data_IF_164824945253
#
_entry.id   IF_164824945253
#
_cell.length_a   1.000
_cell.length_b   1.000
_cell.length_c   1.000
_cell.angle_alpha   90.00
_cell.angle_beta   90.00
_cell.angle_gamma   90.00
#
_symmetry.space_group_name_H-M   'P 1'
#
loop_
_entity.id
_entity.type
_entity.pdbx_description
1 polymer ?
#
# COMPACT_ATOMS: atom_id res chain seq x y z
N UNK A 1 26.53 20.15 -39.80
CA UNK A 1 25.07 19.10 -39.15
C UNK A 1 25.72 18.48 -38.12
N UNK A 2 24.93 18.42 -37.08
CA UNK A 2 24.63 17.08 -36.34
C UNK A 2 25.62 16.66 -34.85
N UNK A 3 26.14 17.63 -34.02
CA UNK A 3 26.51 18.11 -32.88
C UNK A 3 25.58 18.07 -31.93
N UNK A 4 24.23 18.22 -32.12
CA UNK A 4 23.42 18.45 -30.97
C UNK A 4 22.88 17.11 -30.38
N UNK A 5 22.67 16.21 -30.88
CA UNK A 5 22.05 15.16 -31.05
C UNK A 5 22.91 13.84 -29.97
N UNK A 6 24.33 14.12 -29.41
CA UNK A 6 25.00 13.45 -28.96
C UNK A 6 24.76 13.51 -26.97
N UNK A 7 24.33 14.50 -26.95
CA UNK A 7 23.69 14.53 -24.85
C UNK A 7 22.40 14.36 -24.44
N UNK A 8 21.78 14.01 -25.27
CA UNK A 8 20.36 13.49 -25.07
C UNK A 8 20.65 12.22 -23.76
N UNK A 9 21.50 11.37 -23.76
CA UNK A 9 20.93 10.21 -23.03
C UNK A 9 21.48 10.35 -21.65
N UNK A 10 22.19 11.22 -20.94
CA UNK A 10 22.65 11.75 -20.00
C UNK A 10 21.52 12.11 -19.15
N UNK A 11 20.64 12.88 -20.02
CA UNK A 11 19.37 13.35 -18.67
C UNK A 11 18.37 12.36 -18.52
N UNK A 12 17.91 11.49 -19.43
CA UNK A 12 17.48 10.64 -19.11
C UNK A 12 17.45 9.51 -17.92
N UNK A 13 18.86 9.31 -17.44
CA UNK A 13 19.08 8.35 -16.37
C UNK A 13 18.91 8.47 -15.05
N UNK A 14 18.81 10.55 -14.85
CA UNK A 14 18.99 11.01 -13.35
C UNK A 14 17.19 11.37 -13.19
N UNK A 15 16.49 11.69 -13.80
CA UNK A 15 14.94 11.48 -13.67
C UNK A 15 14.23 10.17 -13.17
N UNK A 16 14.39 8.89 -13.51
CA UNK A 16 14.27 7.38 -13.06
C UNK A 16 14.63 7.54 -11.67
N UNK A 17 15.43 8.33 -11.05
CA UNK A 17 15.39 7.74 -9.63
C UNK A 17 14.45 8.56 -8.71
N UNK A 18 13.77 9.22 -8.93
CA UNK A 18 13.18 10.42 -8.08
C UNK A 18 11.16 9.73 -8.29
N UNK A 19 10.98 9.29 -9.23
CA UNK A 19 9.91 8.56 -9.04
C UNK A 19 9.65 6.78 -8.35
N UNK A 20 10.50 6.77 -7.63
CA UNK A 20 10.65 5.38 -6.61
C UNK A 20 9.79 6.15 -5.22
N UNK A 21 9.92 7.39 -4.72
CA UNK A 21 9.28 8.15 -3.78
C UNK A 21 7.99 8.84 -3.54
N UNK A 22 7.07 8.87 -5.37
CA UNK A 22 6.19 8.87 -4.96
C UNK A 22 5.04 7.92 -4.08
N UNK A 23 4.70 8.79 -3.24
CA UNK A 23 3.03 7.92 -2.60
C UNK A 23 3.17 7.48 -1.19
N UNK A 24 3.87 7.24 -0.20
CA UNK A 24 4.22 6.78 0.79
C UNK A 24 3.65 8.28 1.73
N UNK A 25 2.82 8.57 1.58
CA UNK A 25 2.05 9.28 2.50
C UNK A 25 2.07 8.90 3.86
N UNK A 26 2.52 8.91 4.86
CA UNK A 26 2.95 8.29 5.97
C UNK A 26 1.53 8.08 6.61
N UNK A 27 0.59 7.30 6.58
CA UNK A 27 -0.43 7.01 7.08
C UNK A 27 -0.10 7.09 8.67
N UNK A 28 -0.83 8.03 9.46
CA UNK A 28 -0.86 8.55 10.43
C UNK A 28 -0.70 7.12 11.39
N UNK A 29 0.78 6.55 11.80
CA UNK A 29 0.87 5.61 12.43
C UNK A 29 0.25 4.86 14.13
N UNK A 30 -0.61 6.36 14.25
CA UNK A 30 -1.63 6.33 15.46
C UNK A 30 -3.37 6.10 15.43
N UNK A 31 -3.69 6.08 13.98
CA UNK A 31 -4.89 6.01 13.50
C UNK A 31 -4.73 4.55 12.93
N UNK A 32 -5.55 3.35 14.06
CA UNK A 32 -6.11 2.03 14.12
C UNK A 32 -6.70 1.69 12.68
N UNK A 33 -6.31 1.16 12.38
CA UNK A 33 -6.71 0.11 10.93
C UNK A 33 -6.68 -0.98 10.67
N UNK A 34 -7.94 -1.82 10.29
CA UNK A 34 -8.53 -3.19 10.36
C UNK A 34 -8.78 -3.00 8.82
N UNK A 35 -8.29 -4.75 8.38
CA UNK A 35 -8.35 -5.39 7.05
C UNK A 35 -9.08 -6.50 7.85
N UNK A 36 -10.42 -7.14 6.87
CA UNK A 36 -10.97 -8.25 6.50
C UNK A 36 -10.52 -9.00 5.39
N UNK A 37 -10.48 -10.06 5.83
CA UNK A 37 -10.24 -11.37 4.34
C UNK A 37 -11.04 -11.69 4.02
N UNK A 38 -11.08 -12.87 3.00
CA UNK A 38 -12.48 -13.49 2.20
C UNK A 38 -13.00 -14.52 3.31
N UNK A 39 -12.34 -14.84 4.33
CA UNK A 39 -12.87 -15.91 5.47
C UNK A 39 -13.77 -14.88 6.53
N UNK A 40 -13.38 -14.01 6.72
CA UNK A 40 -13.67 -13.37 7.09
C UNK A 40 -13.32 -12.83 9.15
N UNK A 41 -12.29 -13.32 8.40
CA UNK A 41 -10.51 -13.08 9.84
C UNK A 41 -10.14 -11.60 9.32
N UNK A 42 -10.37 -10.72 10.91
CA UNK A 42 -10.06 -9.71 11.14
C UNK A 42 -8.72 -9.07 11.54
N UNK A 43 -7.48 -8.41 11.01
CA UNK A 43 -6.61 -8.38 10.90
C UNK A 43 -6.11 -6.75 11.40
N UNK A 44 -5.50 -6.43 12.55
CA UNK A 44 -4.68 -5.19 12.95
C UNK A 44 -3.60 -4.79 12.21
N UNK A 45 -3.78 -3.95 11.50
CA UNK A 45 -2.96 -3.21 10.01
C UNK A 45 -1.94 -1.48 10.79
N UNK A 46 -2.31 -1.74 11.87
CA UNK A 46 -2.12 -0.15 11.86
C UNK A 46 -0.86 0.26 11.98
N UNK A 47 -0.17 -1.08 12.34
CA UNK A 47 1.66 -0.27 12.13
C UNK A 47 2.24 -1.02 11.02
N UNK A 48 1.61 -2.22 10.31
CA UNK A 48 1.99 -2.75 9.10
C UNK A 48 1.84 -2.27 7.79
N UNK A 49 3.05 -2.67 6.81
CA UNK A 49 3.44 -1.52 5.49
C UNK A 49 2.74 -2.60 4.72
N UNK A 50 2.02 -1.74 3.76
CA UNK A 50 1.67 -2.35 2.63
C UNK A 50 2.83 -2.45 1.80
N UNK A 51 2.46 -4.19 1.13
CA UNK A 51 3.48 -4.55 0.30
C UNK A 51 3.27 -6.57 0.09
N UNK A 52 3.71 -7.02 -0.64
CA UNK A 52 3.65 -8.12 -0.92
C UNK A 52 4.24 -9.20 0.23
N UNK A 53 5.09 -8.66 1.16
CA UNK A 53 6.20 -9.05 1.90
C UNK A 53 4.95 -10.02 2.76
N UNK A 54 5.85 -11.07 3.61
CA UNK A 54 4.87 -12.23 4.66
C UNK A 54 4.59 -11.20 5.43
N UNK A 55 4.86 -10.52 5.99
CA UNK A 55 4.20 -9.12 7.30
C UNK A 55 3.54 -8.08 6.55
N UNK A 56 3.55 -8.27 5.66
CA UNK A 56 2.59 -7.06 4.73
C UNK A 56 1.49 -7.32 4.11
N UNK A 57 0.70 -6.61 4.25
CA UNK A 57 -0.82 -6.64 3.91
C UNK A 57 -0.98 -6.03 2.02
N UNK A 58 -2.27 -6.13 1.47
CA UNK A 58 -2.14 -5.82 0.08
C UNK A 58 -3.45 -5.13 0.35
N UNK A 59 -3.63 -4.94 -1.17
CA UNK A 59 -5.19 -3.86 -1.23
C UNK A 59 -5.08 -4.38 -2.79
N UNK A 60 -6.11 -5.43 -2.82
CA UNK A 60 -5.96 -5.81 -4.94
C UNK A 60 -7.30 -5.25 -5.26
N UNK A 61 -6.73 -3.99 -6.36
CA UNK A 61 -7.75 -3.65 -6.85
C UNK A 61 -9.02 -4.00 -6.84
N UNK A 62 -10.17 -3.61 -6.21
CA UNK A 62 -11.33 -3.60 -6.72
C UNK A 62 -12.38 -2.27 -6.44
N UNK A 63 -13.58 -2.86 -6.29
CA UNK A 63 -14.67 -1.79 -5.63
C UNK A 63 -15.00 -1.96 -4.26
N UNK A 64 -14.26 -2.89 -3.45
CA UNK A 64 -14.23 -2.94 -1.80
C UNK A 64 -13.90 -2.10 -1.57
N UNK A 65 -13.78 -1.95 0.21
CA UNK A 65 -13.33 -1.05 0.85
C UNK A 65 -12.30 -2.46 1.57
N UNK A 66 -11.14 -1.53 1.64
CA UNK A 66 -9.52 -2.96 2.09
C UNK A 66 -9.54 -2.61 3.58
N UNK A 67 -9.53 -1.39 3.76
CA UNK A 67 -9.06 -0.79 5.65
C UNK A 67 -10.46 -0.06 6.19
N UNK A 68 -10.32 -0.45 6.97
CA UNK A 68 -11.56 0.34 8.15
C UNK A 68 -10.23 0.88 9.66
N UNK A 69 -11.01 2.07 10.02
CA UNK A 69 -10.71 2.60 11.05
C UNK A 69 -11.09 2.18 12.78
N UNK A 70 -11.99 1.28 12.50
CA UNK A 70 -12.58 0.48 13.80
C UNK A 70 -12.54 -1.00 13.30
N UNK A 71 -12.53 -1.88 14.55
CA UNK A 71 -12.63 -3.27 14.60
C UNK A 71 -14.18 -3.83 14.15
N UNK A 72 -15.06 -3.20 14.05
CA UNK A 72 -16.68 -3.29 13.86
C UNK A 72 -16.82 -3.25 12.40
N UNK A 73 -15.54 -2.84 11.67
CA UNK A 73 -15.68 -2.48 10.21
C UNK A 73 -17.11 -1.33 9.83
N UNK A 74 -17.00 -0.29 10.72
CA UNK A 74 -18.51 0.54 10.38
C UNK A 74 -18.32 2.08 9.42
N UNK A 75 -16.64 2.31 9.93
CA UNK A 75 -16.07 3.60 9.60
C UNK A 75 -15.07 2.91 8.20
N UNK A 76 -15.00 3.17 6.92
CA UNK A 76 -14.48 2.97 5.84
C UNK A 76 -12.81 4.01 5.57
N UNK A 77 -12.02 3.18 5.21
CA UNK A 77 -10.53 4.34 5.45
C UNK A 77 -10.99 4.43 3.76
N UNK A 78 -10.07 5.96 3.20
CA UNK A 78 -10.13 5.46 1.93
C UNK A 78 -9.13 5.57 1.50
N UNK A 79 -9.45 4.04 1.09
CA UNK A 79 -8.44 2.91 0.45
C UNK A 79 -9.52 1.94 -0.19
N UNK A 80 -9.21 1.87 -1.55
CA UNK A 80 -10.13 0.81 -2.53
C UNK A 80 -9.22 -0.31 -2.29
N UNK A 81 -10.53 -1.43 -2.81
CA UNK A 81 -9.61 -2.91 -2.77
C UNK A 81 -9.72 -4.20 -1.66
N UNK A 82 -9.74 -5.18 -1.96
CA UNK A 82 -9.74 -6.45 -1.23
C UNK A 82 -8.35 -6.32 -0.78
N UNK A 83 -9.02 -7.10 1.00
CA UNK A 83 -7.57 -7.20 1.94
C UNK A 83 -7.20 -8.38 1.55
N UNK A 84 -5.62 -8.41 1.39
CA UNK A 84 -4.75 -9.62 1.51
C UNK A 84 -4.02 -9.78 2.46
N UNK A 85 -4.00 -10.32 3.52
CA UNK A 85 -2.66 -10.65 4.33
C UNK A 85 -1.57 -11.24 4.03
N UNK A 86 -0.40 -11.13 4.47
CA UNK A 86 0.62 -11.63 4.56
C UNK A 86 0.67 -12.93 5.42
N UNK A 87 1.34 -14.08 4.64
CA UNK A 87 1.33 -15.30 5.46
C UNK A 87 1.89 -15.54 6.67
N UNK A 88 2.57 -14.05 7.41
CA UNK A 88 2.48 -14.41 8.84
C UNK A 88 1.75 -13.43 9.24
N UNK A 89 0.91 -12.38 8.75
CA UNK A 89 0.16 -11.71 9.96
C UNK A 89 -1.27 -13.00 10.57
N UNK A 90 -1.43 -12.55 11.71
CA UNK A 90 -2.41 -13.09 12.57
C UNK A 90 -3.21 -12.39 12.95
N UNK A 91 -4.33 -12.93 12.89
CA UNK A 91 -5.91 -12.64 12.98
C UNK A 91 -6.10 -11.68 14.21
N UNK A 92 -6.65 -11.23 14.79
CA UNK A 92 -7.59 -10.47 15.88
C UNK A 92 -8.86 -11.23 15.87
N UNK A 93 -8.86 -11.81 17.38
CA UNK A 93 -10.30 -12.48 17.61
C UNK A 93 -11.33 -11.43 18.48
#
# INVERSE_FOLDING_TARGET
>A
MNTLIKRLPLLAFVLAAVFAFAFTKPVDPLQPQYGQDDMGLIYDVTNVQRGSGPNEYQCDITSETCLWADIQLTQPLSSNGKFVPGANLVPIN
#
